data_IF_271889523952
#
_entry.id   IF_271889523952
#
_cell.length_a   1.000
_cell.length_b   1.000
_cell.length_c   1.000
_cell.angle_alpha   90.00
_cell.angle_beta   90.00
_cell.angle_gamma   90.00
#
_symmetry.space_group_name_H-M   'P 1'
#
loop_
_entity.id
_entity.type
_entity.pdbx_description
1 polymer ?
#
# COMPACT_ATOMS: atom_id res chain seq x y z
N UNK A 1 8.11 -38.91 -23.75
CA UNK A 1 7.17 -38.11 -22.77
C UNK A 1 7.62 -37.97 -21.61
N UNK A 2 8.85 -37.37 -21.08
CA UNK A 2 8.89 -36.54 -20.13
C UNK A 2 9.34 -35.75 -19.48
N UNK A 3 9.97 -34.58 -21.10
CA UNK A 3 9.78 -33.01 -21.18
C UNK A 3 8.40 -32.59 -20.24
N UNK A 4 7.07 -33.46 -20.77
CA UNK A 4 5.84 -33.01 -20.30
C UNK A 4 5.76 -32.90 -18.85
N UNK A 5 6.17 -33.89 -18.09
CA UNK A 5 5.55 -34.16 -16.82
C UNK A 5 6.55 -32.44 -15.75
N UNK A 6 7.91 -32.73 -16.53
CA UNK A 6 8.75 -32.01 -16.20
C UNK A 6 8.50 -30.50 -16.01
N UNK A 7 7.36 -29.73 -17.23
CA UNK A 7 7.52 -28.61 -17.42
C UNK A 7 5.63 -28.48 -15.99
N UNK A 8 5.06 -28.89 -16.09
CA UNK A 8 4.19 -29.10 -15.43
C UNK A 8 4.42 -28.92 -13.86
N UNK A 9 5.54 -29.84 -13.36
CA UNK A 9 5.61 -29.64 -12.31
C UNK A 9 6.70 -28.36 -11.78
N UNK A 10 7.26 -27.78 -12.79
CA UNK A 10 7.78 -26.83 -12.52
C UNK A 10 6.67 -25.42 -12.74
N UNK A 11 5.65 -26.17 -13.47
CA UNK A 11 4.83 -25.17 -13.42
C UNK A 11 3.74 -24.89 -12.23
N UNK A 12 3.48 -25.75 -11.27
CA UNK A 12 2.79 -26.08 -10.17
C UNK A 12 3.75 -25.67 -9.04
N UNK A 13 5.12 -25.55 -9.30
CA UNK A 13 5.68 -25.17 -8.08
C UNK A 13 6.17 -23.35 -8.60
N UNK A 14 5.66 -22.81 -9.17
CA UNK A 14 5.45 -21.46 -9.74
C UNK A 14 4.57 -20.53 -8.98
N UNK A 15 3.39 -21.66 -9.62
CA UNK A 15 1.99 -20.64 -8.80
C UNK A 15 1.79 -21.19 -7.36
N UNK A 16 2.40 -22.03 -7.01
CA UNK A 16 2.50 -21.98 -5.30
C UNK A 16 3.46 -21.30 -4.99
N UNK A 17 4.64 -20.29 -5.48
CA UNK A 17 5.88 -19.21 -4.88
C UNK A 17 4.76 -18.33 -5.19
N UNK A 18 4.05 -17.59 -6.60
CA UNK A 18 3.14 -16.79 -6.67
C UNK A 18 1.79 -16.77 -5.56
N UNK A 19 1.38 -17.49 -5.67
CA UNK A 19 0.14 -17.90 -4.36
C UNK A 19 0.65 -17.49 -2.65
N UNK A 20 1.83 -18.51 -2.54
CA UNK A 20 2.38 -17.70 -1.29
C UNK A 20 2.85 -15.64 -0.91
N UNK A 21 3.29 -15.64 -2.11
CA UNK A 21 3.62 -13.84 -2.41
C UNK A 21 1.99 -13.29 -2.37
N UNK A 22 1.22 -13.73 -2.99
CA UNK A 22 -0.32 -12.96 -2.90
C UNK A 22 -0.56 -13.10 -1.49
N UNK A 23 -0.69 -14.27 -1.01
CA UNK A 23 -1.11 -14.24 0.17
C UNK A 23 -0.21 -13.28 1.19
N UNK A 24 0.88 -13.22 1.45
CA UNK A 24 1.58 -12.10 1.92
C UNK A 24 1.40 -10.81 1.80
N UNK A 25 1.18 -10.42 0.23
CA UNK A 25 0.71 -9.37 0.07
C UNK A 25 -0.74 -8.74 1.10
N UNK A 26 -1.77 -9.29 0.48
CA UNK A 26 -3.04 -9.37 1.46
C UNK A 26 -2.87 -8.85 2.21
N UNK A 27 -2.08 -9.68 3.44
CA UNK A 27 -2.02 -9.59 4.63
C UNK A 27 -1.43 -8.30 5.04
N UNK A 28 -0.11 -7.68 4.12
CA UNK A 28 0.50 -6.22 4.26
C UNK A 28 -0.64 -5.40 3.92
N UNK A 29 -1.22 -5.50 2.93
CA UNK A 29 -2.09 -4.67 3.01
C UNK A 29 -3.48 -4.30 3.76
N UNK A 30 -4.15 -5.37 4.47
CA UNK A 30 -4.77 -5.25 5.72
C UNK A 30 -4.25 -4.29 6.88
N UNK A 31 -2.65 -4.73 7.41
CA UNK A 31 -2.55 -4.36 8.54
C UNK A 31 -1.88 -2.27 7.75
N UNK A 32 -1.73 -2.46 6.84
CA UNK A 32 -1.32 -0.85 5.64
C UNK A 32 -2.33 -0.27 6.25
N UNK A 33 -4.10 -0.70 5.84
CA UNK A 33 -5.45 -0.07 6.20
C UNK A 33 -5.66 0.04 7.41
N UNK A 34 -5.38 -0.99 8.72
CA UNK A 34 -5.74 -0.93 10.25
C UNK A 34 -4.59 0.03 10.61
N UNK A 35 -3.31 -0.02 10.61
CA UNK A 35 -2.73 1.35 10.41
C UNK A 35 -3.02 2.85 9.81
N UNK A 36 -3.67 3.18 8.99
CA UNK A 36 -4.32 4.27 8.70
C UNK A 36 -5.17 4.86 9.26
N UNK A 37 -6.37 3.53 9.45
CA UNK A 37 -7.69 4.02 10.14
C UNK A 37 -7.43 4.28 11.58
N UNK A 38 -6.23 3.62 12.67
CA UNK A 38 -5.72 3.92 13.58
C UNK A 38 -5.15 4.99 13.76
N UNK A 39 -5.02 6.03 12.61
CA UNK A 39 -3.82 7.26 12.00
C UNK A 39 -2.34 6.89 12.93
N UNK A 40 -2.22 5.23 12.91
CA UNK A 40 -0.63 5.34 13.50
C UNK A 40 0.29 5.59 12.36
N UNK A 41 1.28 5.73 12.19
CA UNK A 41 2.39 5.89 10.99
C UNK A 41 2.69 4.75 10.33
N UNK A 42 2.04 4.83 9.23
CA UNK A 42 2.47 3.15 9.01
C UNK A 42 4.16 2.94 8.37
N UNK A 43 4.07 1.13 8.72
CA UNK A 43 5.71 1.02 8.30
C UNK A 43 6.12 1.41 6.55
N UNK A 44 7.40 2.53 7.08
CA UNK A 44 7.51 3.24 5.33
C UNK A 44 8.02 2.22 4.62
N UNK A 45 8.54 0.81 4.94
CA UNK A 45 8.58 -0.28 3.97
C UNK A 45 7.70 -1.10 3.98
N UNK A 46 6.31 -0.81 4.28
CA UNK A 46 5.36 -1.71 3.93
C UNK A 46 4.50 -1.54 2.51
N UNK A 47 5.03 -0.39 1.84
CA UNK A 47 4.26 0.05 0.45
C UNK A 47 5.87 -0.72 -0.24
N UNK A 48 6.87 -0.11 -0.04
CA UNK A 48 8.16 -0.82 -0.81
C UNK A 48 7.67 -2.66 -1.12
N UNK A 49 7.58 -3.39 0.50
CA UNK A 49 7.57 -4.97 0.11
C UNK A 49 6.11 -5.56 -0.82
N UNK A 50 5.20 -4.62 -0.55
CA UNK A 50 3.72 -4.61 -1.32
C UNK A 50 4.77 -4.65 -2.77
N UNK A 51 5.10 -3.99 -3.26
CA UNK A 51 5.57 -3.28 -4.64
C UNK A 51 6.22 -4.66 -4.74
N UNK A 52 7.55 -4.83 -4.11
CA UNK A 52 8.76 -6.08 -4.78
C UNK A 52 7.51 -7.63 -4.71
N UNK A 53 6.97 -7.98 -3.98
CA UNK A 53 5.66 -8.95 -4.05
C UNK A 53 5.02 -9.02 -5.62
N UNK A 54 4.53 -7.87 -5.84
CA UNK A 54 3.45 -7.96 -6.85
C UNK A 54 4.46 -8.06 -8.13
N UNK A 55 5.53 -7.23 -8.21
CA UNK A 55 6.33 -7.27 -9.47
C UNK A 55 7.09 -8.78 -9.36
N UNK A 56 7.44 -9.53 -8.42
CA UNK A 56 8.19 -11.05 -7.86
C UNK A 56 6.66 -11.89 -8.62
N UNK A 57 5.31 -11.69 -8.47
CA UNK A 57 4.28 -12.39 -8.91
C UNK A 57 4.58 -12.48 -10.29
N UNK A 58 4.03 -11.37 -11.00
CA UNK A 58 4.14 -11.15 -12.19
C UNK A 58 5.56 -11.96 -12.98
N UNK A 59 6.58 -11.92 -12.63
CA UNK A 59 7.94 -12.46 -13.01
C UNK A 59 7.89 -13.84 -13.26
N UNK A 60 6.77 -14.57 -12.23
CA UNK A 60 6.74 -15.86 -11.76
C UNK A 60 5.93 -16.51 -12.54
N UNK A 61 4.88 -16.27 -12.24
CA UNK A 61 2.99 -16.49 -13.10
C UNK A 61 2.36 -15.83 -13.46
N UNK A 62 2.59 -15.26 -15.14
CA UNK A 62 1.99 -13.97 -15.88
C UNK A 62 0.14 -14.86 -15.73
N UNK A 63 0.19 -16.54 -16.18
CA UNK A 63 -1.21 -16.94 -16.06
C UNK A 63 -1.90 -16.77 -14.56
N UNK A 64 -1.22 -16.75 -13.83
CA UNK A 64 -1.79 -16.32 -12.17
C UNK A 64 -1.70 -15.12 -12.06
N UNK A 65 -0.83 -14.10 -12.42
CA UNK A 65 -1.24 -12.42 -12.63
C UNK A 65 -2.48 -12.13 -13.38
N UNK A 66 -2.53 -12.43 -14.53
CA UNK A 66 -3.55 -12.15 -14.89
C UNK A 66 -5.23 -12.67 -14.24
N UNK A 67 -4.87 -13.98 -13.79
CA UNK A 67 -5.99 -14.21 -13.06
C UNK A 67 -6.22 -13.35 -11.80
N UNK A 68 -5.46 -12.40 -11.32
CA UNK A 68 -5.65 -12.27 -10.06
C UNK A 68 -5.24 -10.48 -10.32
N UNK A 69 -5.59 -10.26 -11.47
CA UNK A 69 -4.94 -8.44 -11.73
C UNK A 69 -3.91 -7.97 -11.28
N UNK A 70 -3.20 -8.89 -10.91
CA UNK A 70 -1.76 -8.41 -10.23
C UNK A 70 -1.29 -6.98 -10.96
N UNK A 71 -0.94 -6.73 -11.96
CA UNK A 71 -0.69 -5.48 -12.90
C UNK A 71 -1.64 -4.54 -12.34
N UNK A 72 -3.00 -4.46 -12.16
CA UNK A 72 -4.12 -3.76 -12.05
C UNK A 72 -3.86 -2.90 -10.26
N UNK A 73 -3.52 -4.33 -10.07
CA UNK A 73 -3.35 -4.00 -7.85
C UNK A 73 -2.10 -3.43 -7.97
N UNK A 74 -1.38 -3.90 -8.62
CA UNK A 74 0.43 -2.66 -8.38
C UNK A 74 0.41 -1.26 -8.77
N UNK A 75 -0.62 -0.85 -9.75
CA UNK A 75 -1.16 0.43 -10.29
C UNK A 75 -1.86 1.00 -9.22
N UNK A 76 -3.01 0.15 -8.83
CA UNK A 76 -3.50 0.78 -7.66
C UNK A 76 -2.65 1.46 -6.38
N UNK A 77 -2.07 -0.10 -5.96
CA UNK A 77 -0.70 0.28 -4.81
C UNK A 77 -0.08 1.80 -5.32
N UNK A 78 0.45 1.88 -6.69
CA UNK A 78 1.07 3.07 -6.62
C UNK A 78 0.14 4.65 -6.67
N UNK A 79 -0.95 4.32 -7.38
CA UNK A 79 -1.71 5.49 -7.69
C UNK A 79 -2.27 6.14 -5.85
N UNK A 80 -2.43 4.92 -5.04
CA UNK A 80 -2.85 5.56 -3.59
C UNK A 80 -1.87 5.98 -2.93
N UNK A 81 -0.19 5.95 -3.45
CA UNK A 81 0.91 6.54 -2.34
C UNK A 81 0.82 8.08 -3.54
N UNK A 82 0.54 8.14 -4.84
CA UNK A 82 0.37 9.25 -5.44
C UNK A 82 -0.45 10.33 -4.82
N UNK A 83 -1.58 9.89 -4.26
CA UNK A 83 -2.81 10.61 -3.68
C UNK A 83 -2.29 10.90 -2.53
N UNK A 84 -1.59 10.13 -1.49
CA UNK A 84 -1.00 10.67 -0.14
C UNK A 84 -0.33 11.33 -0.14
N UNK A 85 0.88 11.37 -1.53
CA UNK A 85 1.70 12.32 -1.18
C UNK A 85 1.02 13.92 -1.89
N UNK A 86 0.11 13.65 -2.56
CA UNK A 86 -0.51 14.92 -3.02
C UNK A 86 -1.34 15.61 -1.92
N UNK A 87 -1.87 14.72 -0.98
CA UNK A 87 -2.78 15.14 0.34
C UNK A 87 -1.33 15.81 1.32
N UNK A 88 -0.42 15.08 1.30
CA UNK A 88 0.47 15.83 2.29
C UNK A 88 1.13 17.34 1.60
N UNK A 89 1.44 17.15 0.24
CA UNK A 89 1.63 18.44 -0.32
C UNK A 89 0.61 19.46 -0.16
N UNK A 90 -0.62 18.88 -0.81
CA UNK A 90 -1.50 20.04 -0.43
C UNK A 90 -1.86 20.86 1.45
N UNK A 91 -1.60 19.85 2.33
CA UNK A 91 -1.74 20.13 3.47
C UNK A 91 -0.66 21.08 3.92
N UNK A 92 0.44 21.08 3.28
CA UNK A 92 1.90 22.01 3.48
C UNK A 92 1.84 22.87 3.33
N UNK A 93 0.64 23.08 1.74
CA UNK A 93 0.57 24.63 1.32
C UNK A 93 -0.59 25.45 1.86
N UNK A 94 -1.65 24.45 2.45
CA UNK A 94 -2.55 25.12 2.63
C UNK A 94 -1.65 26.45 4.04
N UNK A 95 -1.93 27.91 3.98
CA UNK A 95 -1.67 28.45 4.70
C UNK A 95 -2.12 28.20 6.14
N UNK A 96 -0.65 27.91 6.98
CA UNK A 96 -0.61 27.77 8.51
C UNK A 96 -1.97 28.64 8.71
N UNK A 97 -3.20 28.31 9.05
CA UNK A 97 -4.06 29.54 10.05
C UNK A 97 -3.85 29.72 11.11
N UNK A 98 -2.70 30.91 11.42
CA UNK A 98 -2.89 31.60 12.18
C UNK A 98 -3.10 31.41 13.39
N UNK A 99 -2.34 29.91 14.02
CA UNK A 99 -2.76 29.53 15.73
C UNK A 99 -2.24 31.04 16.55
N UNK A 100 -2.64 32.12 16.02
CA UNK A 100 -2.58 32.91 17.27
C UNK A 100 -4.14 33.90 17.48
N UNK A 101 -4.24 34.01 18.44
CA UNK A 101 -5.52 34.78 18.93
C UNK A 101 -7.13 35.06 18.53
N UNK A 102 -7.38 34.09 18.96
CA UNK A 102 -8.99 34.48 19.68
C UNK A 102 -9.27 33.27 20.90
N UNK A 103 -8.83 34.24 21.69
CA UNK A 103 -9.24 33.32 23.22
C UNK A 103 -8.28 34.08 24.92
N UNK A 104 -8.19 35.55 24.67
CA UNK A 104 -7.95 36.36 25.83
C UNK A 104 -8.86 36.04 26.55
N UNK A 105 -8.68 35.53 27.62
CA UNK A 105 -9.69 35.46 29.07
C UNK A 105 -8.95 36.66 29.41
N UNK A 106 -10.16 37.43 29.08
CA UNK A 106 -9.47 39.23 30.01
C UNK A 106 -10.46 38.93 31.38
N UNK A 107 -9.47 38.75 32.20
CA UNK A 107 -10.47 38.82 33.85
C UNK A 107 -10.16 40.33 33.60
N UNK A 108 -11.21 40.88 34.26
CA UNK A 108 -11.74 42.30 35.70
C UNK A 108 -12.08 43.67 35.16
N UNK A 109 -13.16 43.53 35.12
CA UNK A 109 -14.05 44.65 35.70
C UNK A 109 -14.38 45.58 34.94
N UNK A 110 -15.74 46.48 34.98
CA UNK A 110 -15.86 47.75 35.89
C UNK A 110 -17.54 46.80 36.32
N UNK A 111 -17.76 47.49 37.70
CA UNK A 111 -17.24 48.69 38.39
C UNK A 111 -17.26 48.82 39.89
#
# INVERSE_FOLDING_TARGET
>A
MMTIMMHNSLDLSSRERAQRLYNKNVKLESKHRRSTQARIPSDPNAWQQMQENYEAIILEDHAFSEQHEIEYALWQLHYGRIEELRGHFNAALAPSGSATSQGGKVSARPE
#
